data_IF_805847459090
#
_entry.id   IF_805847459090
#
_cell.length_a   1.000
_cell.length_b   1.000
_cell.length_c   1.000
_cell.angle_alpha   90.00
_cell.angle_beta   90.00
_cell.angle_gamma   90.00
#
_symmetry.space_group_name_H-M   'P 1'
#
loop_
_entity.id
_entity.type
_entity.pdbx_description
1 polymer ?
#
# COMPACT_ATOMS: atom_id res chain seq x y z
N UNK A 1 3.34 13.25 25.54
CA UNK A 1 2.45 12.56 24.06
C UNK A 1 3.44 12.25 22.88
N UNK A 2 3.30 11.18 22.35
CA UNK A 2 4.69 11.01 21.50
C UNK A 2 3.86 12.07 20.38
N UNK A 3 4.82 12.08 18.96
CA UNK A 3 4.36 12.43 18.13
C UNK A 3 5.05 11.65 16.81
N UNK A 4 3.69 11.71 15.95
CA UNK A 4 4.07 11.05 14.55
C UNK A 4 3.62 11.71 13.11
N UNK A 5 4.55 12.05 12.68
CA UNK A 5 4.03 12.24 11.11
C UNK A 5 4.42 11.94 10.16
N UNK A 6 3.13 12.13 9.40
CA UNK A 6 3.05 10.91 8.50
C UNK A 6 2.99 11.76 7.16
N UNK A 7 3.76 11.26 6.26
CA UNK A 7 3.56 11.59 4.60
C UNK A 7 2.44 10.81 3.62
N UNK A 8 2.26 12.06 2.98
CA UNK A 8 0.46 11.29 2.17
C UNK A 8 -0.68 11.04 3.16
N UNK A 9 -0.64 11.75 4.25
CA UNK A 9 -1.89 11.23 5.08
C UNK A 9 -3.14 11.44 4.64
N UNK A 10 -3.13 12.21 3.40
CA UNK A 10 -5.04 11.99 2.76
C UNK A 10 -5.29 11.23 1.87
N UNK A 11 -3.96 10.35 1.95
CA UNK A 11 -4.22 8.69 0.67
C UNK A 11 -4.73 7.55 1.69
N UNK A 12 -5.39 6.73 0.87
CA UNK A 12 -6.22 5.35 1.66
C UNK A 12 -5.18 5.06 2.76
N UNK A 13 -3.85 4.51 2.99
CA UNK A 13 -2.77 4.11 3.73
C UNK A 13 -2.79 4.54 4.52
N UNK A 14 -2.31 6.39 4.59
CA UNK A 14 -1.81 7.50 5.06
C UNK A 14 -3.05 7.79 6.10
N UNK A 15 -4.51 7.84 5.55
CA UNK A 15 -5.34 8.18 6.38
C UNK A 15 -5.71 7.43 7.63
N UNK A 16 -5.68 5.41 7.26
CA UNK A 16 -6.05 4.97 8.09
C UNK A 16 -4.98 4.86 9.19
N UNK A 17 -3.15 5.12 9.31
CA UNK A 17 -2.12 5.36 9.77
C UNK A 17 -2.83 6.35 11.20
N UNK A 18 -3.24 7.80 10.35
CA UNK A 18 -3.81 8.73 10.96
C UNK A 18 -4.94 8.51 11.97
N UNK A 19 -5.88 7.75 12.09
CA UNK A 19 -6.45 7.18 12.88
C UNK A 19 -6.08 5.96 13.50
N UNK A 20 -5.26 5.16 13.28
CA UNK A 20 -5.23 4.21 14.67
C UNK A 20 -3.58 5.16 15.12
N UNK A 21 -2.92 6.32 15.12
CA UNK A 21 -2.34 6.74 15.80
C UNK A 21 -2.95 7.52 16.48
N UNK A 22 -4.37 7.94 16.52
CA UNK A 22 -4.99 9.12 17.09
C UNK A 22 -5.66 7.90 17.80
N UNK A 23 -5.90 7.05 17.72
CA UNK A 23 -6.35 6.46 18.53
C UNK A 23 -5.42 4.83 19.49
N UNK A 24 -4.31 5.63 19.45
CA UNK A 24 -2.99 5.19 20.26
C UNK A 24 -2.66 6.15 21.27
N UNK A 25 -3.19 7.87 20.86
CA UNK A 25 -3.20 8.99 21.49
C UNK A 25 -1.70 9.53 21.38
N UNK A 26 -1.47 9.54 19.88
CA UNK A 26 -0.76 10.12 19.38
C UNK A 26 -0.68 11.29 18.75
N UNK A 27 -0.06 12.68 18.88
CA UNK A 27 -0.23 13.47 18.13
C UNK A 27 0.60 13.55 16.70
N UNK A 28 -0.67 13.24 15.89
CA UNK A 28 -0.85 13.00 14.45
C UNK A 28 -0.46 14.58 13.39
N UNK A 29 0.68 14.62 12.98
CA UNK A 29 0.89 15.48 12.21
C UNK A 29 0.46 14.57 10.55
N UNK A 30 -0.07 15.57 9.58
CA UNK A 30 -0.50 14.95 7.96
C UNK A 30 0.36 15.85 7.37
N UNK A 31 1.20 15.16 6.45
CA UNK A 31 1.33 15.87 5.67
C UNK A 31 0.84 15.70 4.20
N UNK A 32 0.44 16.70 3.34
CA UNK A 32 -0.68 16.84 2.35
C UNK A 32 -0.28 18.28 1.04
N UNK A 33 -0.78 17.61 -0.06
CA UNK A 33 -0.32 18.93 -1.33
C UNK A 33 -1.63 20.07 -0.36
N UNK A 34 -1.46 21.12 -0.81
CA UNK A 34 -2.26 22.14 -0.77
C UNK A 34 -3.69 21.95 -1.56
N UNK A 35 -3.70 20.98 -2.84
CA UNK A 35 -4.97 20.41 -3.52
C UNK A 35 -5.01 19.06 -3.52
N UNK A 36 -4.61 18.52 -2.33
CA UNK A 36 -5.32 17.23 -1.84
C UNK A 36 -7.15 17.49 -1.23
N UNK A 37 -7.19 16.50 -2.09
CA UNK A 37 -8.91 16.07 -0.79
C UNK A 37 -8.43 15.40 0.32
N UNK A 38 -9.03 16.13 0.75
CA UNK A 38 -8.91 16.07 2.63
C UNK A 38 -10.16 15.56 3.20
N UNK A 39 -11.37 14.70 2.28
CA UNK A 39 -12.54 13.52 2.54
C UNK A 39 -12.08 12.75 3.64
N UNK A 40 -11.39 12.32 3.79
CA UNK A 40 -10.81 10.95 4.90
C UNK A 40 -10.47 11.40 5.30
N UNK A 41 -9.30 12.73 5.90
CA UNK A 41 -9.29 13.55 7.18
C UNK A 41 -10.20 14.38 8.12
N UNK A 42 -11.03 14.27 7.40
CA UNK A 42 -12.27 15.55 7.75
C UNK A 42 -12.65 14.46 9.44
N UNK A 43 -12.94 15.10 10.42
CA UNK A 43 -13.29 14.92 11.93
C UNK A 43 -12.13 14.24 12.67
N UNK A 44 -10.90 13.83 12.00
CA UNK A 44 -10.00 13.50 12.22
C UNK A 44 -9.12 15.26 13.45
N UNK A 45 -8.31 14.75 14.02
CA UNK A 45 -7.47 15.58 15.03
C UNK A 45 -6.04 15.76 14.47
N UNK A 46 -6.13 15.54 13.40
CA UNK A 46 -4.75 15.09 12.31
C UNK A 46 -4.08 17.08 12.75
N UNK A 47 -3.26 17.21 12.65
CA UNK A 47 -2.39 18.68 12.68
C UNK A 47 -1.72 18.30 11.29
N UNK A 48 -2.38 18.80 10.16
CA UNK A 48 -2.24 19.28 8.56
C UNK A 48 -0.93 20.18 8.22
N UNK A 49 0.01 19.86 7.71
CA UNK A 49 1.30 20.72 6.96
C UNK A 49 1.07 20.56 5.66
N UNK A 50 1.19 21.40 4.98
CA UNK A 50 1.05 22.09 3.34
C UNK A 50 2.38 21.75 2.68
N UNK A 51 2.92 20.82 2.34
CA UNK A 51 3.60 20.84 1.35
C UNK A 51 4.16 19.66 0.44
N UNK A 52 4.77 19.94 -0.90
CA UNK A 52 5.32 18.97 -2.06
C UNK A 52 6.25 17.99 -1.62
N UNK A 53 6.63 16.96 -1.28
CA UNK A 53 8.08 16.31 -1.61
C UNK A 53 8.97 16.83 -2.12
N UNK A 54 8.68 17.00 -3.54
CA UNK A 54 9.32 17.85 -4.56
C UNK A 54 9.86 18.83 -4.20
N UNK A 55 9.44 19.61 -3.53
CA UNK A 55 10.13 20.85 -2.66
C UNK A 55 9.98 20.97 -1.38
N UNK A 56 10.86 19.66 -1.12
CA UNK A 56 10.22 18.75 0.51
C UNK A 56 11.25 20.58 1.31
N UNK A 57 12.22 21.09 0.68
CA UNK A 57 12.92 22.08 1.86
C UNK A 57 11.76 23.29 2.31
N UNK A 58 10.56 23.79 1.28
CA UNK A 58 10.08 24.39 1.87
C UNK A 58 8.69 23.74 3.02
N UNK A 59 8.61 22.74 3.37
CA UNK A 59 7.92 22.00 4.50
C UNK A 59 8.45 22.04 5.50
N UNK A 60 7.74 22.71 6.21
CA UNK A 60 7.79 23.71 7.93
C UNK A 60 7.62 22.16 8.77
N UNK A 61 8.57 21.30 9.52
CA UNK A 61 8.98 19.92 9.96
C UNK A 61 8.63 20.91 11.23
N UNK A 62 7.74 19.75 12.19
CA UNK A 62 7.50 20.20 13.83
C UNK A 62 9.03 20.06 14.31
N UNK A 63 9.08 20.55 15.14
CA UNK A 63 10.63 20.30 15.45
C UNK A 63 10.32 19.15 16.87
N UNK A 64 9.72 18.87 17.39
CA UNK A 64 9.92 17.73 18.33
C UNK A 64 8.86 16.49 17.78
N UNK A 65 9.74 15.90 16.78
CA UNK A 65 8.93 14.43 16.14
C UNK A 65 9.53 13.53 16.87
N UNK A 66 8.96 12.11 17.30
CA UNK A 66 9.47 11.19 17.58
C UNK A 66 9.75 9.84 16.75
N UNK A 67 8.48 10.51 15.66
CA UNK A 67 8.26 9.60 14.79
C UNK A 67 8.23 9.56 13.78
N UNK A 68 8.57 9.20 12.04
CA UNK A 68 8.12 9.59 10.19
C UNK A 68 7.98 8.57 10.07
N UNK A 69 6.79 8.40 9.48
CA UNK A 69 6.26 7.43 8.24
C UNK A 69 5.87 7.59 7.16
N UNK A 70 7.12 7.60 6.30
CA UNK A 70 7.08 7.66 4.85
C UNK A 70 5.94 6.94 4.27
N UNK A 71 4.84 7.27 3.86
CA UNK A 71 3.87 6.55 2.48
C UNK A 71 3.71 7.31 1.51
N UNK A 72 4.05 8.40 1.70
CA UNK A 72 3.88 9.31 0.16
C UNK A 72 4.42 8.49 -1.10
N UNK A 73 3.81 7.95 -2.33
CA UNK A 73 4.26 7.75 -3.03
C UNK A 73 3.38 7.26 -4.33
N UNK A 74 4.10 7.19 -5.60
CA UNK A 74 3.30 6.48 -6.52
C UNK A 74 3.30 5.23 -6.29
N UNK A 75 1.82 4.88 -6.59
CA UNK A 75 1.27 2.90 -6.15
C UNK A 75 0.49 2.71 -7.49
N UNK A 76 0.65 3.16 -8.40
CA UNK A 76 -0.02 2.98 -9.68
C UNK A 76 1.03 1.65 -10.48
N UNK A 77 0.83 0.32 -10.70
CA UNK A 77 2.16 -0.53 -11.42
C UNK A 77 1.46 -0.30 -13.26
N UNK A 78 0.78 0.79 -13.01
CA UNK A 78 0.49 1.29 -14.66
C UNK A 78 1.59 2.43 -15.04
N UNK A 79 1.88 3.17 -13.72
CA UNK A 79 2.60 5.06 -13.81
C UNK A 79 3.80 4.18 -14.70
N UNK A 80 4.11 5.48 -15.06
CA UNK A 80 5.63 5.21 -16.00
C UNK A 80 6.46 5.73 -15.42
N UNK A 81 7.71 5.38 -16.15
CA UNK A 81 9.26 5.61 -15.63
C UNK A 81 9.40 6.96 -14.64
N UNK A 82 9.31 8.29 -15.50
CA UNK A 82 9.40 9.46 -15.13
C UNK A 82 8.56 9.57 -14.28
N UNK A 83 7.36 9.20 -13.78
CA UNK A 83 6.44 8.80 -12.70
C UNK A 83 7.20 8.98 -11.37
N UNK A 84 7.23 7.08 -11.55
CA UNK A 84 7.45 6.61 -10.28
C UNK A 84 9.33 7.02 -10.05
N UNK A 85 10.12 8.16 -10.54
CA UNK A 85 11.41 8.05 -10.46
C UNK A 85 10.97 9.35 -9.38
N UNK A 86 9.97 10.26 -10.58
CA UNK A 86 9.56 11.39 -9.30
C UNK A 86 8.81 11.40 -7.96
N UNK A 87 8.27 10.86 -7.82
CA UNK A 87 7.16 10.26 -7.31
C UNK A 87 7.97 9.42 -6.16
N UNK A 88 8.52 8.32 -6.37
CA UNK A 88 9.40 7.19 -5.28
C UNK A 88 10.35 7.57 -5.07
N UNK A 89 11.15 8.00 -5.66
CA UNK A 89 12.53 7.78 -5.20
C UNK A 89 13.23 9.19 -5.14
N UNK A 90 12.92 10.64 -6.20
CA UNK A 90 13.28 11.58 -5.96
C UNK A 90 12.64 12.56 -4.93
N UNK A 91 11.11 12.26 -4.92
CA UNK A 91 10.26 13.14 -3.82
C UNK A 91 10.97 12.34 -2.23
N UNK A 92 11.34 10.92 -1.80
CA UNK A 92 11.97 10.66 -0.91
C UNK A 92 13.61 10.98 -0.42
N UNK A 93 14.37 11.10 -1.80
CA UNK A 93 15.55 11.96 -1.78
C UNK A 93 15.71 13.44 -1.02
N UNK A 94 14.70 14.15 -1.82
CA UNK A 94 14.41 15.39 -1.52
C UNK A 94 14.17 15.60 0.25
N UNK A 95 12.88 14.68 0.72
CA UNK A 95 12.37 14.41 2.07
C UNK A 95 13.71 14.44 3.02
N UNK A 96 14.33 13.11 2.22
CA UNK A 96 15.94 13.26 3.69
C UNK A 96 16.13 13.87 3.92
N UNK A 97 16.96 14.95 2.59
CA UNK A 97 18.06 15.91 2.39
C UNK A 97 17.45 16.88 3.71
N UNK A 98 16.22 17.24 3.73
CA UNK A 98 15.47 18.40 4.16
C UNK A 98 15.72 17.63 5.86
N UNK A 99 15.36 16.33 5.95
CA UNK A 99 15.13 16.24 7.31
C UNK A 99 16.72 16.17 7.86
N UNK A 100 17.28 15.87 7.06
CA UNK A 100 19.18 15.60 7.34
C UNK A 100 19.87 17.30 7.83
N UNK A 101 19.12 18.36 6.83
CA UNK A 101 19.31 19.63 7.21
C UNK A 101 18.61 20.02 8.44
N UNK A 102 17.16 20.06 8.91
CA UNK A 102 16.67 20.56 9.93
C UNK A 102 16.75 19.77 10.76
N UNK A 103 17.91 18.84 10.89
CA UNK A 103 18.54 18.47 12.25
C UNK A 103 17.97 17.61 13.11
N UNK A 104 16.48 17.06 12.78
CA UNK A 104 15.48 16.24 13.33
C UNK A 104 16.06 15.11 14.32
N UNK A 105 15.96 15.19 15.72
CA UNK A 105 16.36 13.62 16.33
C UNK A 105 14.83 12.94 16.52
N UNK A 106 15.05 11.69 15.13
CA UNK A 106 13.85 11.74 15.03
C UNK A 106 14.42 10.38 15.83
N UNK A 107 13.24 9.19 16.86
CA UNK A 107 13.22 7.67 17.42
C UNK A 107 13.02 6.80 16.54
N UNK A 108 12.65 7.01 15.16
CA UNK A 108 11.92 6.19 13.93
C UNK A 108 11.78 7.06 12.46
N UNK A 109 12.47 6.22 11.80
CA UNK A 109 12.22 6.38 10.73
C UNK A 109 11.31 5.70 9.63
N UNK A 110 10.18 5.45 9.20
CA UNK A 110 9.64 4.32 8.76
C UNK A 110 9.36 4.25 7.15
N UNK A 111 9.76 3.56 6.30
CA UNK A 111 9.17 3.61 4.51
C UNK A 111 8.22 2.60 4.86
N UNK A 112 7.09 3.01 4.24
CA UNK A 112 6.30 1.99 3.45
C UNK A 112 6.44 1.65 2.04
N UNK A 113 7.75 0.92 2.25
CA UNK A 113 7.58 0.02 0.82
C UNK A 113 6.82 -1.04 0.03
N UNK A 114 6.83 -2.08 -0.34
CA UNK A 114 6.43 -3.02 -0.74
C UNK A 114 6.49 -4.70 -0.92
N UNK A 115 5.36 -5.88 -0.56
CA UNK A 115 6.21 -6.94 -0.63
C UNK A 115 7.04 -7.66 -1.82
N UNK A 116 6.27 -7.01 -3.17
CA UNK A 116 6.73 -7.12 -4.32
C UNK A 116 8.66 -7.16 -4.45
N UNK A 117 8.96 -5.86 -3.83
CA UNK A 117 10.40 -5.64 -3.82
C UNK A 117 11.41 -7.41 -3.67
N UNK A 118 10.74 -8.27 -3.02
CA UNK A 118 10.90 -9.91 -2.74
C UNK A 118 10.29 -10.74 -3.57
N UNK A 119 9.88 -10.08 -5.21
CA UNK A 119 9.26 -10.75 -6.11
C UNK A 119 7.45 -11.46 -5.71
N UNK A 120 6.95 -12.22 -6.87
CA UNK A 120 5.52 -12.98 -6.63
C UNK A 120 5.57 -13.99 -6.98
N UNK A 121 4.76 -15.21 -7.30
CA UNK A 121 4.09 -16.33 -8.06
C UNK A 121 4.99 -18.04 -7.31
N UNK A 122 4.83 -17.56 -6.28
CA UNK A 122 5.43 -19.08 -5.14
C UNK A 122 4.62 -18.80 -3.58
N UNK A 123 4.74 -19.93 -3.01
CA UNK A 123 4.77 -19.60 -1.60
C UNK A 123 5.67 -19.85 -0.47
N UNK A 124 5.78 -19.07 -0.06
CA UNK A 124 6.96 -18.65 1.42
C UNK A 124 7.75 -17.93 1.02
N UNK A 125 7.47 -16.56 0.23
CA UNK A 125 8.65 -15.88 -0.53
C UNK A 125 9.48 -14.76 1.20
N UNK A 126 10.10 -15.00 1.30
CA UNK A 126 11.25 -13.81 2.17
C UNK A 126 12.58 -13.45 1.30
N UNK A 127 13.58 -13.03 1.68
CA UNK A 127 14.67 -12.66 1.43
C UNK A 127 15.37 -13.86 0.92
N UNK A 128 15.33 -14.69 1.87
CA UNK A 128 16.23 -16.36 1.90
C UNK A 128 15.75 -16.82 0.10
N UNK A 129 14.63 -16.98 0.22
CA UNK A 129 13.25 -17.60 -1.07
C UNK A 129 12.51 -16.80 -1.50
N UNK A 130 13.20 -16.03 -2.45
CA UNK A 130 12.52 -14.89 -3.38
C UNK A 130 11.69 -15.50 -4.63
N UNK A 131 10.48 -14.61 -4.77
CA UNK A 131 9.71 -14.92 -5.94
C UNK A 131 10.47 -14.25 -7.02
N UNK A 132 9.26 -14.67 -8.38
CA UNK A 132 9.69 -14.20 -9.76
C UNK A 132 9.44 -12.71 -9.42
N UNK A 133 10.57 -11.83 -10.09
CA UNK A 133 10.68 -10.98 -10.17
C UNK A 133 10.11 -9.55 -10.65
N UNK A 134 9.32 -8.92 -10.36
CA UNK A 134 8.45 -8.23 -10.37
C UNK A 134 9.04 -7.00 -11.72
N UNK A 135 9.04 -6.63 -12.52
CA UNK A 135 9.49 -5.80 -13.83
C UNK A 135 9.03 -4.81 -13.97
N UNK A 136 8.94 -3.56 -13.57
CA UNK A 136 8.20 -2.84 -13.95
C UNK A 136 8.63 -0.97 -12.96
N UNK A 137 8.03 0.00 -13.52
CA UNK A 137 8.64 1.46 -12.89
C UNK A 137 8.77 1.37 -11.40
N UNK A 138 7.17 1.09 -10.74
CA UNK A 138 6.97 1.28 -9.62
C UNK A 138 7.96 0.23 -8.66
N UNK A 139 8.61 -0.91 -8.87
CA UNK A 139 9.03 -1.92 -8.13
C UNK A 139 10.40 -1.87 -8.42
N UNK A 140 11.24 -1.50 -9.18
CA UNK A 140 12.52 -1.08 -9.65
C UNK A 140 12.31 0.50 -8.63
N UNK A 141 11.67 1.53 -8.76
CA UNK A 141 11.82 2.64 -8.02
C UNK A 141 11.67 2.48 -6.48
N UNK A 142 10.55 1.31 -6.27
CA UNK A 142 10.78 0.39 -4.51
C UNK A 142 12.13 0.29 -4.07
N UNK A 143 12.88 0.06 -4.84
CA UNK A 143 13.95 -1.19 -4.65
C UNK A 143 15.21 -0.29 -4.31
N UNK A 144 15.32 0.94 -5.78
CA UNK A 144 16.07 2.02 -5.40
C UNK A 144 15.85 2.68 -4.37
N UNK A 145 14.64 3.14 -3.90
CA UNK A 145 14.73 3.83 -2.45
C UNK A 145 14.77 3.13 -1.23
N UNK A 146 14.98 1.69 -1.35
CA UNK A 146 15.16 0.92 0.27
C UNK A 146 16.64 0.96 0.08
N UNK A 147 17.54 0.78 -1.25
CA UNK A 147 18.76 0.84 -1.17
C UNK A 147 19.37 2.36 -0.64
N UNK A 148 18.73 3.45 -1.27
CA UNK A 148 18.97 4.82 -0.63
C UNK A 148 19.20 5.16 0.74
N UNK A 149 18.11 4.55 1.21
CA UNK A 149 17.39 4.80 2.93
C UNK A 149 18.48 4.01 3.93
N UNK A 150 18.72 3.14 3.24
CA UNK A 150 19.82 2.20 3.94
C UNK A 150 21.33 2.33 3.85
N UNK A 151 21.79 2.62 2.72
CA UNK A 151 22.80 3.81 2.55
C UNK A 151 23.07 5.05 3.46
N UNK A 152 22.18 5.40 3.81
CA UNK A 152 21.94 7.03 4.77
C UNK A 152 21.88 6.39 6.16
N UNK A 153 21.24 4.85 6.24
CA UNK A 153 21.10 4.64 7.37
C UNK A 153 22.90 4.43 8.19
N UNK A 154 23.67 3.88 6.96
CA UNK A 154 24.75 4.02 7.53
C UNK A 154 25.59 5.25 7.68
N UNK A 155 25.25 5.77 6.70
CA UNK A 155 26.09 6.90 6.68
C UNK A 155 26.05 8.01 7.28
N UNK A 156 24.79 8.41 8.01
CA UNK A 156 24.21 9.16 8.78
C UNK A 156 23.63 8.78 10.37
N UNK A 157 23.27 6.77 10.56
CA UNK A 157 23.02 6.82 11.18
C UNK A 157 21.25 6.91 11.77
N UNK A 158 20.60 7.00 10.38
CA UNK A 158 19.26 7.64 10.95
C UNK A 158 18.59 5.78 11.26
N UNK A 159 17.45 6.36 12.22
CA UNK A 159 17.07 5.09 12.76
C UNK A 159 15.77 4.52 11.81
N UNK A 160 16.22 3.78 10.84
CA UNK A 160 15.05 3.22 9.78
C UNK A 160 14.87 1.70 9.70
N UNK A 161 13.48 1.99 9.69
CA UNK A 161 12.58 0.46 9.77
C UNK A 161 11.92 0.32 8.48
N UNK A 162 12.04 -0.48 7.62
CA UNK A 162 11.22 -1.12 5.88
C UNK A 162 10.02 -1.46 7.07
N UNK A 163 9.06 -1.39 6.06
CA UNK A 163 7.99 -2.15 5.61
C UNK A 163 7.26 -1.83 4.71
N UNK A 164 7.27 -3.75 4.26
CA UNK A 164 6.83 -4.34 3.05
C UNK A 164 5.87 -5.14 3.06
N UNK A 165 4.43 -4.14 3.30
CA UNK A 165 3.40 -4.07 2.77
C UNK A 165 3.11 -5.15 1.45
N UNK A 166 2.05 -6.62 1.86
CA UNK A 166 1.26 -7.10 0.60
C UNK A 166 0.93 -6.32 0.39
N UNK A 167 -0.47 -7.09 -0.59
CA UNK A 167 -1.86 -6.28 -1.06
C UNK A 167 -3.17 -5.73 -0.25
N UNK A 168 -2.26 -4.77 0.02
CA UNK A 168 -2.91 -3.49 1.00
C UNK A 168 -4.82 -3.62 0.55
N UNK A 169 -5.62 -3.65 1.38
CA UNK A 169 -7.17 -3.34 1.41
C UNK A 169 -8.04 -3.28 2.64
N UNK A 170 -8.75 -2.05 2.54
CA UNK A 170 -9.75 -1.98 3.58
C UNK A 170 -10.53 -0.62 3.23
N UNK A 171 -11.33 -0.05 3.77
CA UNK A 171 -11.96 1.20 4.16
C UNK A 171 -10.58 2.10 3.40
N UNK A 172 -11.55 3.47 2.78
CA UNK A 172 -10.80 4.58 2.17
C UNK A 172 -10.07 3.94 0.73
N UNK A 173 -10.42 3.02 0.86
CA UNK A 173 -8.80 2.42 -0.80
C UNK A 173 -9.77 2.74 -2.32
N UNK A 174 -10.02 3.83 -2.57
CA UNK A 174 -10.37 4.24 -3.86
C UNK A 174 -9.84 3.58 -5.37
N UNK A 175 -8.17 3.23 -4.74
CA UNK A 175 -7.63 2.64 -5.90
C UNK A 175 -7.50 1.19 -6.29
N UNK A 176 -8.57 0.26 -5.62
CA UNK A 176 -8.55 -1.02 -5.81
C UNK A 176 -9.76 -1.92 -5.32
N UNK A 177 -10.66 -1.31 -3.99
CA UNK A 177 -11.33 -1.78 -3.55
C UNK A 177 -12.58 -1.01 -4.46
N UNK A 178 -12.74 0.36 -4.17
CA UNK A 178 -14.19 0.72 -5.34
C UNK A 178 -14.14 0.32 -6.77
N UNK A 179 -12.97 0.34 -7.26
CA UNK A 179 -12.95 -0.23 -8.89
C UNK A 179 -13.72 -1.77 -8.88
N UNK A 180 -13.31 -2.49 -8.02
CA UNK A 180 -13.78 -3.93 -7.68
C UNK A 180 -15.12 -4.40 -7.52
N UNK A 181 -15.31 -3.35 -6.78
CA UNK A 181 -17.05 -3.27 -5.99
C UNK A 181 -18.19 -2.89 -6.99
N UNK A 182 -17.61 -1.70 -7.84
CA UNK A 182 -18.05 -1.45 -9.13
C UNK A 182 -17.96 -2.16 -10.17
N UNK A 183 -16.90 -2.95 -9.85
CA UNK A 183 -17.01 -4.15 -11.47
C UNK A 183 -18.31 -5.17 -10.82
N UNK A 184 -18.05 -5.54 -9.92
CA UNK A 184 -19.80 -6.63 -9.36
C UNK A 184 -20.34 -5.99 -9.65
N UNK A 185 -20.98 -4.97 -8.92
CA UNK A 185 -22.17 -4.16 -9.31
C UNK A 185 -22.68 -4.26 -10.57
N UNK A 186 -21.74 -3.69 -11.47
CA UNK A 186 -21.98 -3.46 -12.67
C UNK A 186 -21.92 -4.86 -13.77
N UNK A 187 -22.07 -6.22 -12.44
CA UNK A 187 -21.85 -7.25 -13.36
C UNK A 187 -20.62 -8.32 -14.14
N UNK A 188 -19.31 -7.29 -13.95
CA UNK A 188 -18.25 -7.60 -14.41
C UNK A 188 -17.59 -9.22 -14.00
N UNK A 189 -17.31 -9.85 -14.96
CA UNK A 189 -16.57 -11.44 -14.47
C UNK A 189 -15.41 -10.99 -13.63
N UNK A 190 -15.50 -10.97 -12.56
CA UNK A 190 -14.01 -10.94 -11.24
C UNK A 190 -13.39 -11.87 -11.65
N UNK A 191 -13.56 -13.17 -10.96
CA UNK A 191 -13.29 -14.53 -11.05
C UNK A 191 -12.85 -15.30 -12.20
N UNK A 192 -11.24 -15.17 -12.46
CA UNK A 192 -10.16 -15.73 -13.72
C UNK A 192 -10.29 -17.30 -13.48
N UNK A 193 -10.40 -18.37 -13.84
CA UNK A 193 -9.92 -20.02 -13.68
C UNK A 193 -11.02 -20.43 -12.68
N UNK A 194 -11.28 -20.06 -12.23
CA UNK A 194 -11.98 -20.89 -10.85
C UNK A 194 -11.66 -19.71 -9.37
N UNK A 195 -10.91 -19.07 -9.81
CA UNK A 195 -10.22 -18.19 -8.61
C UNK A 195 -9.46 -18.96 -7.46
N UNK A 196 -8.64 -19.93 -7.95
CA UNK A 196 -8.25 -21.00 -6.85
C UNK A 196 -6.65 -20.64 -6.30
N UNK A 197 -5.90 -19.44 -6.97
CA UNK A 197 -4.81 -19.19 -6.51
C UNK A 197 -4.72 -18.25 -5.05
N UNK A 198 -4.01 -18.66 -4.29
CA UNK A 198 -3.71 -18.15 -3.07
C UNK A 198 -2.79 -16.49 -3.38
N UNK A 199 -3.68 -15.40 -2.74
CA UNK A 199 -3.32 -14.39 -2.80
C UNK A 199 -2.26 -13.05 -1.39
N UNK A 200 -1.52 -12.51 -1.61
CA UNK A 200 -0.94 -12.42 -0.20
C UNK A 200 -1.91 -11.17 0.05
N UNK A 201 -2.73 -10.93 0.49
CA UNK A 201 -3.77 -9.89 1.86
C UNK A 201 -2.92 -9.41 3.12
N UNK A 202 -3.13 -7.97 3.11
CA UNK A 202 -2.89 -6.94 4.23
C UNK A 202 -3.61 -6.22 4.28
N UNK A 203 -4.68 -6.70 5.62
CA UNK A 203 -5.34 -5.26 6.10
C UNK A 203 -4.68 -3.99 6.63
N UNK A 204 -5.59 -3.08 5.85
CA UNK A 204 -5.33 -1.41 6.59
C UNK A 204 -5.01 -1.79 7.85
N UNK A 205 -5.74 -2.01 8.81
CA UNK A 205 -5.27 -2.18 10.11
C UNK A 205 -4.27 -2.82 10.76
N UNK A 206 -3.67 -3.82 10.03
CA UNK A 206 -3.14 -5.03 10.13
C UNK A 206 -1.49 -4.03 10.10
N UNK A 207 -1.39 -3.73 8.59
CA UNK A 207 -0.43 -2.85 8.45
C UNK A 207 -0.25 -1.75 9.19
N UNK A 208 -1.44 -0.93 9.87
CA UNK A 208 -1.53 0.23 10.56
C UNK A 208 -0.66 -0.12 12.30
N UNK A 209 -1.10 -1.43 12.35
CA UNK A 209 -0.46 -2.09 13.44
C UNK A 209 1.12 -2.48 13.31
N UNK A 210 1.25 -2.88 12.09
CA UNK A 210 2.74 -3.35 11.96
C UNK A 210 3.50 -2.06 12.06
N UNK A 211 2.81 -0.83 11.47
CA UNK A 211 3.47 0.94 12.12
C UNK A 211 3.70 0.85 13.06
N UNK A 212 2.87 0.84 13.70
CA UNK A 212 2.63 1.19 15.20
C UNK A 212 3.69 0.33 16.22
N UNK A 213 3.79 -1.11 15.69
CA UNK A 213 4.75 -1.80 16.17
C UNK A 213 6.20 -1.64 15.88
N UNK A 214 6.44 -1.40 14.95
CA UNK A 214 8.02 -0.55 13.78
C UNK A 214 8.39 0.75 14.80
N UNK A 215 7.17 1.66 15.22
CA UNK A 215 7.16 2.71 16.09
C UNK A 215 7.77 2.55 17.48
N UNK A 216 7.54 1.59 18.47
CA UNK A 216 7.43 1.48 19.79
C UNK A 216 8.78 0.21 20.39
N UNK A 217 9.01 -1.06 19.30
CA UNK A 217 9.88 -1.58 19.16
C UNK A 217 11.18 -1.32 19.05
N UNK A 218 12.09 -2.04 20.35
CA UNK A 218 13.33 -1.74 20.18
C UNK A 218 14.48 -2.54 19.19
N UNK A 219 15.76 -2.16 19.37
CA UNK A 219 16.52 -2.97 18.35
C UNK A 219 16.00 -3.69 17.05
N UNK A 220 15.71 -2.74 16.20
CA UNK A 220 15.27 -3.04 15.02
C UNK A 220 15.57 -2.17 13.67
N UNK A 221 16.36 -1.34 14.11
CA UNK A 221 16.70 -0.10 12.90
C UNK A 221 17.51 -0.92 11.93
N UNK A 222 17.21 -0.70 10.91
CA UNK A 222 18.12 -1.26 10.24
C UNK A 222 17.02 -2.55 9.32
N UNK A 223 16.47 -3.08 10.04
CA UNK A 223 15.34 -4.26 9.22
C UNK A 223 14.04 -3.82 8.46
N UNK A 224 13.44 -4.75 7.87
CA UNK A 224 12.85 -4.46 6.68
C UNK A 224 11.92 -6.02 7.23
N UNK A 225 10.75 -5.94 7.05
CA UNK A 225 9.75 -6.37 7.65
C UNK A 225 8.47 -6.62 6.48
N UNK A 226 7.99 -8.18 6.25
CA UNK A 226 6.40 -8.05 5.22
C UNK A 226 5.52 -8.09 6.70
N UNK A 227 4.57 -7.08 5.61
CA UNK A 227 2.99 -7.50 6.58
C UNK A 227 2.13 -8.39 5.64
N UNK A 228 1.66 -8.91 6.25
CA UNK A 228 -0.01 -9.70 5.86
C UNK A 228 -0.57 -10.32 6.41
N UNK A 229 -1.69 -10.52 6.13
CA UNK A 229 -2.97 -11.24 7.55
C UNK A 229 -2.16 -12.13 8.04
N UNK A 230 -1.34 -12.94 7.18
CA UNK A 230 -1.05 -14.42 7.69
C UNK A 230 -1.78 -15.30 7.84
N UNK A 231 -2.47 -15.65 6.36
CA UNK A 231 -3.94 -16.46 5.91
C UNK A 231 -3.39 -16.60 4.53
N UNK A 232 -4.02 -17.57 4.27
CA UNK A 232 -3.99 -18.14 2.80
C UNK A 232 -5.81 -18.05 2.24
N UNK A 233 -5.37 -17.06 1.72
CA UNK A 233 -7.03 -16.68 0.73
C UNK A 233 -6.76 -16.53 -0.39
N UNK A 234 -7.87 -17.33 -1.15
CA UNK A 234 -7.81 -17.54 -2.44
C UNK A 234 -8.71 -16.11 -3.04
N UNK A 235 -8.68 -15.72 -4.60
CA UNK A 235 -9.29 -15.18 -5.29
C UNK A 235 -10.42 -15.36 -4.79
N UNK A 236 -11.36 -16.70 -5.17
CA UNK A 236 -12.57 -17.22 -5.27
C UNK A 236 -13.14 -16.48 -3.83
N UNK A 237 -12.49 -16.64 -2.76
CA UNK A 237 -13.02 -16.99 -1.52
C UNK A 237 -13.05 -15.13 -1.14
N UNK A 238 -12.35 -14.38 -1.17
CA UNK A 238 -12.22 -13.38 -1.32
C UNK A 238 -13.21 -12.46 -2.25
N UNK A 239 -13.25 -12.72 -3.56
CA UNK A 239 -14.49 -11.85 -4.30
C UNK A 239 -16.06 -12.44 -4.14
N UNK A 240 -16.21 -13.83 -3.51
CA UNK A 240 -17.29 -14.49 -3.21
C UNK A 240 -18.14 -13.64 -2.18
N UNK A 241 -17.39 -13.39 -1.00
CA UNK A 241 -17.84 -12.22 -0.25
C UNK A 241 -18.59 -10.90 -0.68
N UNK A 242 -17.73 -10.16 -1.61
CA UNK A 242 -18.60 -9.30 -2.01
C UNK A 242 -19.24 -9.43 -3.27
N UNK A 243 -19.55 -10.83 -3.71
CA UNK A 243 -20.81 -11.11 -4.94
C UNK A 243 -21.73 -11.28 -3.85
N UNK A 244 -21.83 -12.19 -2.58
CA UNK A 244 -22.60 -12.37 -1.68
C UNK A 244 -23.72 -11.45 -1.05
N UNK A 245 -22.74 -10.00 -0.64
CA UNK A 245 -23.26 -9.01 -0.03
C UNK A 245 -23.70 -7.94 -0.97
N UNK A 246 -23.29 -8.08 -2.34
CA UNK A 246 -23.49 -7.35 -3.50
C UNK A 246 -24.95 -7.98 -3.84
N UNK A 247 -25.24 -9.00 -3.59
CA UNK A 247 -26.36 -10.46 -4.25
C UNK A 247 -26.05 -9.98 -5.46
N UNK A 248 -24.91 -10.39 -6.16
CA UNK A 248 -24.38 -10.55 -7.05
C UNK A 248 -23.86 -11.78 -7.30
N UNK A 249 -23.80 -12.74 -8.64
CA UNK A 249 -23.30 -13.97 -9.13
C UNK A 249 -22.42 -13.45 -10.32
N UNK A 250 -21.12 -14.24 -10.33
CA UNK A 250 -20.43 -14.44 -11.44
C UNK A 250 -21.26 -15.59 -12.25
N UNK A 251 -21.67 -15.33 -13.51
CA UNK A 251 -22.01 -16.29 -14.07
C UNK A 251 -21.42 -16.89 -15.58
N UNK A 252 -20.51 -16.31 -15.64
CA UNK A 252 -19.10 -16.60 -17.04
C UNK A 252 -17.97 -16.73 -16.54
N UNK A 253 -17.61 -17.98 -16.98
CA UNK A 253 -16.33 -18.59 -16.77
C UNK A 253 -14.93 -18.09 -17.82
N UNK A 254 -14.92 -17.52 -16.90
CA UNK A 254 -13.18 -16.74 -17.70
C UNK A 254 -11.73 -18.05 -17.08
N UNK A 255 -11.41 -18.27 -18.86
CA UNK A 255 -10.72 -19.28 -18.69
C UNK A 255 -9.51 -18.51 -18.77
N UNK A 256 -8.48 -19.18 -18.03
CA UNK A 256 -6.78 -18.42 -17.70
C UNK A 256 -6.48 -18.15 -18.85
N UNK A 257 -6.44 -18.37 -20.02
CA UNK A 257 -5.95 -17.53 -21.24
C UNK A 257 -6.58 -16.05 -21.89
N UNK A 258 -7.30 -15.96 -21.41
CA UNK A 258 -8.15 -15.19 -22.34
C UNK A 258 -7.84 -13.55 -21.47
N UNK A 259 -7.57 -13.65 -20.11
CA UNK A 259 -6.62 -12.23 -19.73
C UNK A 259 -5.41 -12.07 -20.47
N UNK A 260 -4.89 -12.64 -20.61
CA UNK A 260 -3.58 -12.86 -21.48
C UNK A 260 -3.27 -12.19 -22.75
N UNK A 261 -4.58 -12.72 -23.32
CA UNK A 261 -4.93 -11.99 -24.91
C UNK A 261 -5.73 -10.82 -24.42
N UNK A 262 -5.87 -9.92 -24.13
CA UNK A 262 -7.04 -9.34 -23.73
C UNK A 262 -5.76 -8.17 -23.26
N UNK A 263 -4.57 -8.44 -22.32
CA UNK A 263 -3.80 -7.95 -22.29
C UNK A 263 -2.66 -7.46 -23.26
N UNK A 264 -2.39 -9.03 -24.12
CA UNK A 264 -1.77 -8.99 -25.02
C UNK A 264 -2.09 -7.57 -26.23
N UNK A 265 -3.57 -7.60 -26.39
CA UNK A 265 -4.21 -6.74 -27.67
C UNK A 265 -3.89 -5.54 -27.24
N UNK A 266 -4.65 -4.98 -25.66
CA UNK A 266 -4.26 -3.66 -25.03
C UNK A 266 -2.97 -2.96 -25.37
N UNK A 267 -1.88 -3.49 -25.26
CA UNK A 267 -0.45 -3.29 -25.25
C UNK A 267 -0.79 -3.11 -26.69
N UNK A 268 -0.95 -3.93 -27.78
CA UNK A 268 -1.01 -3.32 -28.93
C UNK A 268 -1.84 -2.10 -29.41
N UNK A 269 -2.77 -2.16 -28.91
CA UNK A 269 -3.68 -0.66 -29.28
C UNK A 269 -2.80 0.21 -28.43
N UNK A 270 -2.76 -0.02 -27.22
CA UNK A 270 -1.58 1.20 -26.70
C UNK A 270 -0.83 1.75 -27.64
N UNK A 271 -0.16 0.78 -28.17
CA UNK A 271 1.27 0.66 -29.28
C UNK A 271 0.51 2.28 -30.12
N UNK A 272 -0.67 1.95 -31.04
CA UNK A 272 -1.12 2.87 -31.91
C UNK A 272 -1.71 3.76 -31.62
N UNK A 273 -2.30 4.03 -30.28
CA UNK A 273 -3.16 4.43 -29.49
C UNK A 273 -2.81 4.97 -28.46
N UNK A 274 -1.84 5.99 -27.97
CA UNK A 274 -0.95 6.07 -27.08
C UNK A 274 -2.46 7.06 -25.53
N UNK A 275 -3.05 7.41 -26.00
CA UNK A 275 -4.04 7.82 -25.39
C UNK A 275 -5.37 6.65 -24.64
N UNK A 276 -5.00 5.33 -25.45
CA UNK A 276 -5.73 4.38 -24.63
C UNK A 276 -5.16 3.74 -23.32
N UNK A 277 -6.30 3.98 -22.71
CA UNK A 277 -6.08 3.73 -21.46
C UNK A 277 -5.91 1.83 -20.70
N UNK A 278 -4.61 1.57 -20.13
CA UNK A 278 -4.91 0.22 -20.32
C UNK A 278 -5.01 -0.26 -18.77
N UNK A 279 -6.26 -0.98 -19.07
CA UNK A 279 -6.75 -1.88 -17.11
C UNK A 279 -6.06 -3.04 -17.69
N UNK A 280 -5.28 -3.47 -18.36
CA UNK A 280 -5.00 -4.83 -17.99
C UNK A 280 -3.59 -5.19 -18.45
N UNK A 281 -2.11 -5.74 -17.71
CA UNK A 281 -1.13 -5.96 -17.99
C UNK A 281 -0.72 -7.29 -17.74
N UNK A 282 0.49 -7.89 -18.20
CA UNK A 282 1.01 -9.15 -18.08
C UNK A 282 1.09 -9.37 -16.39
N UNK A 283 1.36 -8.50 -15.51
CA UNK A 283 1.84 -8.89 -14.11
C UNK A 283 0.69 -8.75 -13.64
N UNK A 284 -0.72 -8.33 -14.16
CA UNK A 284 -1.93 -7.82 -13.47
C UNK A 284 -2.38 -9.83 -13.12
N UNK A 285 -2.47 -9.96 -15.10
CA UNK A 285 -3.20 -11.63 -15.26
C UNK A 285 -1.97 -12.58 -14.59
N UNK A 286 -0.66 -12.00 -14.52
CA UNK A 286 0.01 -13.32 -13.49
C UNK A 286 -0.03 -13.81 -11.72
N UNK A 287 -0.52 -12.17 -11.13
CA UNK A 287 -1.15 -11.78 -9.79
C UNK A 287 -2.16 -12.72 -9.62
N UNK A 288 -3.36 -12.58 -10.35
CA UNK A 288 -4.09 -13.65 -10.15
C UNK A 288 -4.51 -15.13 -10.89
N UNK A 289 -3.80 -15.58 -11.38
CA UNK A 289 -3.59 -16.81 -11.51
C UNK A 289 -1.74 -17.64 -11.33
N UNK A 290 -1.75 -17.19 -9.79
CA UNK A 290 -0.60 -17.54 -9.57
C UNK A 290 -0.30 -17.48 -7.83
N UNK A 291 -0.32 -18.59 -7.29
CA UNK A 291 -0.50 -18.47 -6.24
C UNK A 291 0.99 -17.65 -5.59
N UNK A 292 0.88 -16.90 -4.14
CA UNK A 292 1.79 -15.54 -3.66
C UNK A 292 1.43 -15.63 -2.15
N UNK A 293 2.63 -16.14 -1.96
CA UNK A 293 2.14 -15.71 0.10
C UNK A 293 3.48 -15.56 0.18
N UNK A 294 3.79 -14.62 1.40
CA UNK A 294 5.20 -14.30 2.17
C UNK A 294 5.30 -14.73 3.35
N UNK A 295 6.38 -15.74 3.75
CA UNK A 295 6.98 -15.72 5.05
C UNK A 295 7.26 -14.36 5.88
N UNK A 296 6.44 -14.38 6.95
CA UNK A 296 6.29 -13.20 7.75
C UNK A 296 6.51 -13.52 9.18
N UNK A 297 7.18 -15.13 9.58
CA UNK A 297 7.80 -15.53 10.63
C UNK A 297 8.72 -14.33 11.43
N UNK A 298 9.49 -13.45 10.96
CA UNK A 298 10.27 -12.98 11.65
C UNK A 298 9.70 -11.70 11.71
N UNK A 299 8.53 -10.85 11.10
CA UNK A 299 7.76 -10.04 11.77
C UNK A 299 6.94 -10.13 12.65
N UNK A 300 6.23 -11.80 12.86
CA UNK A 300 5.44 -12.22 13.96
C UNK A 300 6.92 -12.10 15.38
N UNK A 301 7.53 -13.02 15.50
CA UNK A 301 9.02 -13.15 15.99
C UNK A 301 9.52 -11.73 16.77
N UNK A 302 9.78 -10.96 16.01
CA UNK A 302 10.48 -9.69 16.35
C UNK A 302 9.98 -8.43 16.53
N UNK A 303 8.53 -8.15 15.75
CA UNK A 303 7.53 -6.96 16.17
C UNK A 303 6.54 -7.48 17.66
N UNK A 304 6.32 -8.82 17.55
CA UNK A 304 5.34 -9.24 18.35
C UNK A 304 3.75 -8.82 17.58
N UNK A 305 3.78 -9.05 16.54
CA UNK A 305 2.59 -8.86 14.98
C UNK A 305 1.85 -9.99 15.22
N UNK A 306 0.75 -9.31 15.53
CA UNK A 306 -0.38 -10.25 15.53
C UNK A 306 -1.78 -9.82 14.90
N UNK A 307 -1.66 -9.81 13.68
CA UNK A 307 -2.88 -9.36 12.86
C UNK A 307 -4.01 -10.15 13.08
N UNK A 308 -5.12 -9.26 12.88
CA UNK A 308 -6.60 -9.60 12.73
C UNK A 308 -7.00 -10.26 12.01
N UNK A 309 -7.88 -11.54 11.54
CA UNK A 309 -7.36 -12.69 10.68
C UNK A 309 -9.03 -12.81 10.79
N UNK A 310 -9.87 -11.97 11.71
CA UNK A 310 -11.46 -12.23 11.06
C UNK A 310 -11.80 -11.30 9.88
N UNK A 311 -11.48 -12.28 8.52
CA UNK A 311 -12.14 -11.61 7.37
C UNK A 311 -13.33 -11.40 7.12
N UNK A 312 -14.48 -11.61 7.96
CA UNK A 312 -16.32 -11.21 7.85
C UNK A 312 -15.64 -9.65 8.47
N UNK A 313 -14.95 -9.17 9.03
CA UNK A 313 -15.30 -8.21 10.25
C UNK A 313 -14.53 -7.35 9.34
N UNK A 314 -13.43 -7.86 8.58
CA UNK A 314 -12.73 -6.90 7.69
C UNK A 314 -13.64 -6.41 5.94
N UNK A 315 -14.39 -7.56 5.86
CA UNK A 315 -15.38 -6.99 4.66
C UNK A 315 -16.58 -6.56 5.58
N UNK A 316 -16.86 -6.75 6.27
CA UNK A 316 -18.10 -6.01 6.58
C UNK A 316 -17.92 -3.87 6.80
N UNK A 317 -16.38 -4.40 7.11
CA UNK A 317 -16.08 -2.63 7.14
C UNK A 317 -15.95 -1.73 6.22
N UNK A 318 -15.30 -2.70 5.03
CA UNK A 318 -15.23 -2.04 3.72
C UNK A 318 -16.48 -2.21 3.14
N UNK A 319 -17.38 -2.44 3.22
CA UNK A 319 -18.91 -2.68 2.48
C UNK A 319 -19.49 -1.22 3.03
N UNK A 320 -19.69 -1.32 4.41
CA UNK A 320 -20.39 0.12 5.62
C UNK A 320 -19.67 1.29 4.89
N UNK A 321 -17.75 1.27 4.87
CA UNK A 321 -17.63 2.35 4.05
C UNK A 321 -17.88 2.40 2.59
N UNK A 322 -17.70 1.62 1.67
CA UNK A 322 -18.59 1.73 0.61
C UNK A 322 -19.54 2.34 -0.11
N UNK A 323 -20.41 1.96 0.84
CA UNK A 323 -22.21 1.84 0.89
C UNK A 323 -22.28 3.22 1.45
N UNK A 324 -21.55 4.20 2.90
CA UNK A 324 -21.77 5.21 2.87
C UNK A 324 -21.36 6.41 2.01
N UNK A 325 -20.10 6.09 1.24
CA UNK A 325 -19.44 6.93 0.39
C UNK A 325 -20.09 7.57 -0.83
N UNK A 326 -21.01 6.23 -1.25
CA UNK A 326 -21.96 6.06 -2.29
C UNK A 326 -23.55 6.92 -1.72
N UNK A 327 -23.67 6.78 -0.79
CA UNK A 327 -24.82 6.85 -0.25
C UNK A 327 -24.45 9.03 -0.09
N UNK A 328 -23.88 9.09 0.46
CA UNK A 328 -23.30 10.50 0.85
C UNK A 328 -22.90 11.15 -0.71
N UNK A 329 -22.89 10.46 -2.14
CA UNK A 329 -22.26 10.55 -3.29
C UNK A 329 -20.79 10.92 -3.43
N UNK A 330 -20.10 10.49 -2.82
CA UNK A 330 -18.81 10.44 -3.28
C UNK A 330 -18.04 9.26 -3.98
N UNK A 331 -18.80 8.23 -3.71
CA UNK A 331 -18.45 7.22 -5.44
C UNK A 331 -19.46 7.33 -6.40
N UNK A 332 -19.41 7.99 -7.40
CA UNK A 332 -20.59 7.83 -8.51
C UNK A 332 -20.82 6.55 -9.27
#
# INVERSE_FOLDING_TARGET
MQTVFITGANGFIGSNLCRYFLKKDFAVHGLVRKTSDLHFLEGLKVKLIYGDLNEAEKIELPQNLDYIIHCASEVSDMADTKSCEKNIYQATVNFMNHILKSKINMKRFIYISTSLVLGYGKLQISEENPGKPAKFPYVKYKIKTENFLQELRNSHRIPLVILRPADVYGPYDRTSSVPILKGIEDGYPVIVGGGKWIFPFCYVDNLSQGAYLACITPDIEGKAYTLTNDMDVTWKEFFSVFLERLNKKQRVYIPVFLPFVIAFLMKVINFFVPSFERRLNRYRVRRITSHTNYDISKTIKELNYKPDKDIQKQYQAIMDWYLAEKKAGYLK
#
